data_IF_600545353508
#
_entry.id   IF_600545353508
#
_cell.length_a   1.000
_cell.length_b   1.000
_cell.length_c   1.000
_cell.angle_alpha   90.00
_cell.angle_beta   90.00
_cell.angle_gamma   90.00
#
_symmetry.space_group_name_H-M   'P 1'
#
loop_
_entity.id
_entity.type
_entity.pdbx_description
1 polymer ?
#
# COMPACT_ATOMS: atom_id res chain seq x y z
N UNK A 1 -26.02 -13.00 23.56
CA UNK A 1 -24.97 -12.49 23.60
C UNK A 1 -24.11 -13.21 22.24
N UNK A 2 -23.99 -12.65 21.09
CA UNK A 2 -22.91 -13.01 20.00
C UNK A 2 -22.41 -11.52 19.38
N UNK A 3 -21.57 -11.64 20.45
CA UNK A 3 -20.17 -10.18 19.89
C UNK A 3 -18.67 -10.23 19.47
N UNK A 4 -18.54 -11.90 20.11
CA UNK A 4 -17.40 -11.62 20.67
C UNK A 4 -16.46 -12.13 19.13
N UNK A 5 -16.76 -12.27 18.19
CA UNK A 5 -16.23 -12.92 16.65
C UNK A 5 -15.80 -11.94 15.65
N UNK A 6 -16.60 -10.71 15.68
CA UNK A 6 -16.12 -9.88 14.69
C UNK A 6 -15.01 -9.15 14.20
N UNK A 7 -14.15 -9.21 15.29
CA UNK A 7 -12.69 -8.53 14.82
C UNK A 7 -11.60 -9.64 13.87
N UNK A 8 -11.66 -11.02 14.39
CA UNK A 8 -10.98 -11.48 13.28
C UNK A 8 -11.51 -11.57 11.97
N UNK A 9 -12.95 -11.91 11.58
CA UNK A 9 -13.64 -11.69 10.47
C UNK A 9 -13.12 -10.56 9.68
N UNK A 10 -13.01 -9.29 10.43
CA UNK A 10 -12.99 -8.16 9.67
C UNK A 10 -11.84 -7.92 9.46
N UNK A 11 -10.35 -8.63 10.49
CA UNK A 11 -8.82 -8.23 9.68
C UNK A 11 -8.61 -9.29 8.75
N UNK A 12 -9.30 -10.35 9.02
CA UNK A 12 -9.33 -11.68 7.67
C UNK A 12 -9.61 -10.75 6.41
N UNK A 13 -10.81 -10.25 6.28
CA UNK A 13 -11.09 -9.35 4.91
C UNK A 13 -10.30 -8.68 4.87
N UNK A 14 -9.92 -7.53 5.77
CA UNK A 14 -9.12 -6.64 5.03
C UNK A 14 -7.73 -7.20 4.42
N UNK A 15 -7.25 -8.05 4.84
CA UNK A 15 -5.89 -8.93 4.64
C UNK A 15 -6.23 -9.50 3.52
N UNK A 16 -7.36 -9.95 2.87
CA UNK A 16 -7.47 -10.97 1.84
C UNK A 16 -8.10 -9.66 0.25
N UNK A 17 -9.13 -8.73 0.87
CA UNK A 17 -9.59 -7.64 0.33
C UNK A 17 -8.60 -6.89 -0.21
N UNK A 18 -7.91 -6.00 0.77
CA UNK A 18 -7.13 -5.13 0.76
C UNK A 18 -6.32 -4.68 -0.30
N UNK A 19 -5.30 -5.79 -0.91
CA UNK A 19 -4.50 -5.95 -1.61
C UNK A 19 -5.36 -5.83 -3.15
N UNK A 20 -6.02 -6.26 -3.34
CA UNK A 20 -6.98 -6.08 -4.75
C UNK A 20 -7.50 -5.08 -4.66
N UNK A 21 -8.18 -4.70 -3.58
CA UNK A 21 -9.12 -3.08 -3.87
C UNK A 21 -7.92 -1.73 -4.20
N UNK A 22 -6.55 -2.25 -3.82
CA UNK A 22 -5.20 -0.75 -3.52
C UNK A 22 -5.24 -1.37 -5.29
N UNK A 23 -4.69 -2.92 -5.72
CA UNK A 23 -4.42 -2.80 -7.18
C UNK A 23 -5.35 -2.45 -8.22
N UNK A 24 -6.51 -2.92 -7.85
CA UNK A 24 -8.09 -2.28 -8.67
C UNK A 24 -7.60 -0.89 -8.48
N UNK A 25 -8.25 0.13 -7.38
CA UNK A 25 -7.53 1.41 -7.28
C UNK A 25 -6.31 2.27 -8.36
N UNK A 26 -5.22 1.39 -8.31
CA UNK A 26 -3.94 1.99 -8.53
C UNK A 26 -3.83 1.60 -10.10
N UNK A 27 -3.99 0.64 -10.42
CA UNK A 27 -4.44 0.06 -12.21
C UNK A 27 -5.59 1.21 -12.77
N UNK A 28 -6.47 1.33 -12.13
CA UNK A 28 -7.45 1.76 -12.59
C UNK A 28 -8.26 0.78 -13.49
N UNK A 29 -8.20 -0.36 -13.43
CA UNK A 29 -8.71 -1.41 -14.08
C UNK A 29 -10.07 -1.61 -14.13
N UNK A 30 -10.63 -1.28 -12.90
CA UNK A 30 -12.23 -1.24 -12.33
C UNK A 30 -12.91 -0.70 -13.60
N UNK A 31 -11.84 0.73 -14.36
CA UNK A 31 -12.50 1.18 -15.90
C UNK A 31 -12.96 0.28 -16.87
N UNK A 32 -12.30 -0.92 -16.75
CA UNK A 32 -12.43 -1.46 -17.88
C UNK A 32 -13.58 -2.80 -17.51
N UNK A 33 -13.62 -2.69 -16.71
CA UNK A 33 -15.12 -3.68 -15.87
C UNK A 33 -15.92 -3.33 -16.59
N UNK A 34 -17.17 -4.31 -17.34
CA UNK A 34 -18.66 -3.71 -17.08
C UNK A 34 -19.40 -3.81 -16.19
N UNK A 35 -20.64 -2.48 -15.83
CA UNK A 35 -21.36 -1.97 -14.81
C UNK A 35 -22.44 -3.28 -15.14
N UNK A 36 -22.62 -3.54 -14.45
CA UNK A 36 -24.04 -4.76 -14.14
C UNK A 36 -25.11 -3.68 -13.99
N UNK A 37 -25.48 -2.88 -13.75
CA UNK A 37 -26.37 -1.53 -14.10
C UNK A 37 -26.39 -0.96 -15.39
N UNK A 38 -25.17 -1.06 -16.18
CA UNK A 38 -25.10 -0.25 -17.45
C UNK A 38 -24.94 -0.97 -18.00
N UNK A 39 -25.46 -2.23 -19.05
CA UNK A 39 -24.68 -3.33 -20.06
C UNK A 39 -24.57 -2.06 -21.39
N UNK A 40 -22.89 -2.61 -21.37
CA UNK A 40 -21.81 -1.72 -22.58
C UNK A 40 -21.20 -0.57 -22.23
N UNK A 41 -21.77 -0.79 -20.64
CA UNK A 41 -20.56 0.49 -20.35
C UNK A 41 -19.92 0.45 -19.04
N UNK A 42 -18.71 0.87 -18.69
CA UNK A 42 -17.54 0.46 -17.61
C UNK A 42 -17.85 1.48 -16.77
N UNK A 43 -17.35 0.71 -15.80
CA UNK A 43 -17.10 1.57 -13.95
C UNK A 43 -16.73 2.94 -14.76
N UNK A 44 -17.56 3.94 -14.25
CA UNK A 44 -16.99 5.05 -14.29
C UNK A 44 -16.34 5.79 -12.69
N UNK A 45 -16.53 5.50 -11.76
CA UNK A 45 -15.93 5.63 -10.32
C UNK A 45 -15.60 4.36 -9.70
N UNK A 46 -14.51 4.50 -9.05
CA UNK A 46 -14.14 3.52 -8.42
C UNK A 46 -14.77 3.04 -6.98
N UNK A 47 -15.87 4.19 -6.55
CA UNK A 47 -16.57 3.87 -5.44
C UNK A 47 -18.06 3.05 -6.06
N UNK A 48 -18.25 3.69 -6.98
CA UNK A 48 -19.62 2.68 -7.15
C UNK A 48 -18.61 0.97 -7.88
N UNK A 49 -17.79 0.69 -8.26
CA UNK A 49 -17.08 -0.58 -8.35
C UNK A 49 -16.76 -1.51 -7.10
N UNK A 50 -16.54 -0.71 -6.02
CA UNK A 50 -16.61 -0.73 -4.21
C UNK A 50 -17.74 -1.27 -3.86
N UNK A 51 -18.72 -0.84 -4.06
CA UNK A 51 -20.39 -0.58 -3.54
C UNK A 51 -20.88 -2.20 -4.07
N UNK A 52 -20.34 -2.42 -5.57
CA UNK A 52 -21.04 -2.96 -6.33
C UNK A 52 -20.17 -4.39 -5.99
N UNK A 53 -18.94 -4.46 -5.34
CA UNK A 53 -18.08 -5.19 -4.47
C UNK A 53 -18.55 -5.59 -2.91
N UNK A 54 -19.79 -5.25 -2.41
CA UNK A 54 -19.92 -5.39 -0.99
C UNK A 54 -19.25 -4.58 -0.22
N UNK A 55 -18.05 -3.73 -0.66
CA UNK A 55 -16.94 -2.70 -0.26
C UNK A 55 -17.40 -1.73 0.39
N UNK A 56 -17.59 -1.22 1.56
CA UNK A 56 -18.19 0.04 2.29
C UNK A 56 -17.08 1.23 1.45
N UNK A 57 -17.59 2.31 1.48
CA UNK A 57 -17.00 3.06 1.24
C UNK A 57 -15.57 3.83 2.30
N UNK A 58 -16.12 3.51 3.54
CA UNK A 58 -15.32 3.78 4.48
C UNK A 58 -14.15 2.72 4.70
N UNK A 59 -14.59 1.47 4.32
CA UNK A 59 -14.04 -0.12 4.00
C UNK A 59 -12.88 0.26 2.78
N UNK A 60 -13.35 0.65 1.78
CA UNK A 60 -12.70 0.93 0.46
C UNK A 60 -11.30 1.94 0.99
N UNK A 61 -11.90 3.13 1.41
CA UNK A 61 -10.60 3.98 1.75
C UNK A 61 -9.91 3.63 3.31
N UNK A 62 -10.26 2.66 3.74
CA UNK A 62 -9.52 2.04 5.04
C UNK A 62 -8.59 1.37 4.24
N UNK A 63 -8.66 0.66 3.48
CA UNK A 63 -7.91 -0.43 2.78
C UNK A 63 -6.88 0.47 1.95
N UNK A 64 -7.03 1.62 1.26
CA UNK A 64 -6.11 2.82 0.65
C UNK A 64 -5.39 3.29 1.36
N UNK A 65 -5.68 3.85 2.33
CA UNK A 65 -5.33 4.52 3.42
C UNK A 65 -4.28 4.13 4.73
N UNK A 66 -4.43 2.82 5.14
CA UNK A 66 -3.99 2.11 6.05
C UNK A 66 -2.67 1.63 5.88
N UNK A 67 -2.35 0.94 4.51
CA UNK A 67 -0.82 1.06 4.21
C UNK A 67 0.04 2.42 3.81
N UNK A 68 -0.37 3.17 3.37
CA UNK A 68 0.84 4.88 3.01
C UNK A 68 0.85 5.23 4.98
N UNK A 69 -0.53 5.08 5.58
CA UNK A 69 -0.17 5.46 7.30
C UNK A 69 1.05 4.87 7.69
N UNK A 70 0.91 3.57 7.37
CA UNK A 70 1.72 2.50 8.34
C UNK A 70 3.09 2.82 8.09
N UNK A 71 3.19 2.64 6.47
CA UNK A 71 4.61 3.21 5.91
C UNK A 71 5.48 4.66 6.54
N UNK A 72 4.44 5.70 6.69
CA UNK A 72 5.13 6.92 7.11
C UNK A 72 5.35 6.45 8.50
N UNK A 73 4.61 6.18 9.28
CA UNK A 73 5.16 5.76 10.60
C UNK A 73 5.79 4.66 11.00
N UNK A 74 6.93 3.84 10.18
CA UNK A 74 7.27 2.89 10.38
C UNK A 74 8.38 2.69 11.06
N UNK A 75 8.62 4.03 11.63
CA UNK A 75 10.00 4.66 12.27
C UNK A 75 9.59 4.12 13.75
N UNK A 76 8.13 4.87 13.92
CA UNK A 76 7.97 5.18 15.29
C UNK A 76 6.74 4.51 16.11
N UNK A 77 6.01 4.20 14.70
CA UNK A 77 5.43 2.92 15.19
C UNK A 77 5.99 1.44 14.54
N UNK A 78 5.30 0.08 14.68
CA UNK A 78 5.26 -1.09 14.45
C UNK A 78 3.96 -1.82 15.13
N UNK A 79 2.99 -1.66 15.65
CA UNK A 79 1.78 -2.17 15.53
C UNK A 79 0.48 -1.57 14.70
N UNK A 80 -0.93 -2.36 15.44
CA UNK A 80 -1.49 -2.04 14.14
C UNK A 80 -2.53 -0.71 14.56
N UNK A 81 -2.80 0.09 13.34
CA UNK A 81 -3.76 1.16 13.55
C UNK A 81 -5.42 0.96 13.65
N UNK A 82 -5.91 1.51 14.52
CA UNK A 82 -7.50 1.28 14.40
C UNK A 82 -8.01 2.37 13.29
N UNK A 83 -9.16 1.77 12.69
CA UNK A 83 -10.16 2.57 12.24
C UNK A 83 -9.94 4.32 12.42
N UNK A 84 -10.34 4.72 13.19
CA UNK A 84 -10.56 5.98 13.61
C UNK A 84 -9.38 6.86 13.90
N UNK A 85 -7.68 5.92 14.11
CA UNK A 85 -6.42 6.55 13.91
C UNK A 85 -6.16 7.03 12.01
N UNK A 86 -6.46 6.33 11.64
CA UNK A 86 -6.58 6.31 10.15
C UNK A 86 -6.89 7.10 9.43
N UNK A 87 -8.41 7.49 9.84
CA UNK A 87 -9.46 8.51 9.32
C UNK A 87 -8.72 10.01 10.10
N UNK A 88 -7.97 10.02 11.20
CA UNK A 88 -7.28 11.06 11.01
C UNK A 88 -5.98 11.26 10.60
N UNK A 89 -5.00 10.21 10.54
CA UNK A 89 -3.78 10.30 9.80
C UNK A 89 -3.78 10.22 8.19
N UNK A 90 -4.96 9.78 7.81
CA UNK A 90 -4.71 9.63 6.13
C UNK A 90 -4.92 10.96 5.71
N UNK A 91 -5.66 11.98 5.63
CA UNK A 91 -6.05 13.64 5.24
C UNK A 91 -4.79 14.10 5.64
N UNK A 92 -3.93 14.15 7.04
CA UNK A 92 -2.79 14.55 7.40
C UNK A 92 -1.48 14.02 6.87
N UNK A 93 -1.36 13.36 5.99
CA UNK A 93 -0.48 12.49 5.22
C UNK A 93 -0.73 12.91 3.77
N UNK A 94 -1.58 12.90 3.39
CA UNK A 94 -1.60 13.58 1.99
C UNK A 94 -1.62 15.05 1.68
N UNK A 95 -2.01 16.13 2.82
CA UNK A 95 -2.18 17.38 2.86
C UNK A 95 -0.92 17.88 3.55
N UNK A 96 -0.30 17.36 4.50
CA UNK A 96 1.07 17.77 5.13
C UNK A 96 2.33 17.10 4.91
N UNK A 97 1.78 15.88 4.21
CA UNK A 97 2.68 15.06 4.53
C UNK A 97 3.77 13.56 5.57
N UNK A 98 4.38 12.55 5.11
CA UNK A 98 4.70 11.85 6.07
C UNK A 98 5.43 12.46 7.54
N UNK A 99 6.07 14.20 7.40
CA UNK A 99 6.78 14.36 8.59
C UNK A 99 5.92 14.68 9.39
N UNK A 100 5.10 15.29 9.09
CA UNK A 100 3.52 15.74 10.42
C UNK A 100 2.67 14.73 10.61
N UNK A 101 3.06 13.47 9.93
CA UNK A 101 2.07 12.81 10.16
C UNK A 101 3.10 11.82 11.75
N UNK A 102 4.65 11.51 11.24
CA UNK A 102 5.41 11.47 12.34
C UNK A 102 5.25 12.14 13.66
N UNK A 103 4.96 13.39 13.17
CA UNK A 103 5.50 14.80 14.48
C UNK A 103 3.82 14.66 15.26
N UNK A 104 2.76 14.58 14.76
CA UNK A 104 1.60 14.05 15.68
C UNK A 104 1.07 13.02 15.94
N UNK A 105 1.73 12.35 15.19
CA UNK A 105 1.71 10.35 16.12
C UNK A 105 2.59 10.67 17.43
N UNK A 106 4.15 10.98 17.25
CA UNK A 106 5.14 11.35 18.37
C UNK A 106 4.69 12.18 19.59
N UNK A 107 3.99 13.23 19.02
CA UNK A 107 3.53 14.19 20.12
C UNK A 107 2.18 14.17 20.99
N UNK A 108 1.32 12.73 20.31
CA UNK A 108 0.38 12.34 21.12
C UNK A 108 0.75 11.81 21.90
N UNK A 109 1.72 10.55 21.47
CA UNK A 109 2.23 9.42 22.09
C UNK A 109 2.92 10.08 23.49
N UNK A 110 4.01 11.14 23.49
CA UNK A 110 4.27 11.90 24.55
C UNK A 110 2.91 11.62 25.83
N UNK A 111 1.80 12.47 25.30
CA UNK A 111 0.44 13.11 25.78
C UNK A 111 -0.36 11.69 26.79
N UNK A 112 -0.37 10.98 25.71
CA UNK A 112 -1.44 10.06 26.13
C UNK A 112 -0.60 8.49 25.96
N UNK A 113 0.40 8.29 25.77
CA UNK A 113 1.42 6.68 25.99
C UNK A 113 1.26 6.22 24.52
N UNK A 114 2.00 5.15 24.83
CA UNK A 114 2.58 4.50 23.97
C UNK A 114 1.55 4.32 22.49
N UNK A 115 0.06 4.45 22.44
CA UNK A 115 -0.51 4.30 21.55
C UNK A 115 -1.87 5.19 21.54
N UNK A 116 -1.71 5.96 20.99
CA UNK A 116 -2.84 7.39 21.25
C UNK A 116 -4.05 7.19 20.42
N UNK A 117 -4.99 7.61 21.37
CA UNK A 117 -6.51 7.40 20.50
C UNK A 117 -6.84 8.72 19.58
N UNK A 118 -7.53 8.30 18.88
CA UNK A 118 -8.38 8.89 17.79
C UNK A 118 -8.46 10.71 18.30
N UNK A 119 -8.65 10.65 19.45
CA UNK A 119 -8.95 12.31 20.03
C UNK A 119 -7.88 12.40 20.75
N UNK A 120 -6.93 11.79 21.28
CA UNK A 120 -5.34 12.55 21.23
C UNK A 120 -4.91 13.40 20.04
N UNK A 121 -5.29 12.06 19.10
CA UNK A 121 -4.58 12.40 17.46
C UNK A 121 -4.89 13.86 16.65
N UNK A 122 -6.23 13.96 17.33
CA UNK A 122 -6.87 15.27 16.57
C UNK A 122 -6.59 16.62 17.54
N UNK A 123 -6.73 16.53 18.56
CA UNK A 123 -5.84 17.34 19.62
C UNK A 123 -4.51 18.01 19.13
N UNK A 124 -3.66 16.68 19.09
CA UNK A 124 -2.46 17.53 18.87
C UNK A 124 -2.09 17.77 17.65
N UNK A 125 -2.84 17.26 16.46
CA UNK A 125 -3.05 17.34 14.75
C UNK A 125 -3.71 19.46 14.94
N UNK A 126 -4.22 19.78 15.75
CA UNK A 126 -4.86 20.93 16.01
C UNK A 126 -4.10 21.90 16.47
N UNK A 127 -3.51 21.55 17.55
CA UNK A 127 -2.65 22.07 18.37
C UNK A 127 -1.15 22.51 17.43
N UNK A 128 -0.79 21.58 17.13
CA UNK A 128 0.48 21.36 15.67
C UNK A 128 0.18 22.00 14.48
N UNK A 129 -1.16 22.85 14.31
CA UNK A 129 -1.61 23.59 13.33
C UNK A 129 -1.78 22.92 12.19
N UNK A 130 -2.12 21.60 11.87
CA UNK A 130 -2.09 21.30 11.02
C UNK A 130 -3.32 20.61 10.72
N UNK A 131 -4.23 21.63 9.74
CA UNK A 131 -5.82 21.98 10.29
C UNK A 131 -6.12 20.91 8.70
N UNK A 132 -6.45 19.93 8.54
CA UNK A 132 -7.19 18.98 7.56
C UNK A 132 -8.72 19.35 6.71
N UNK A 133 -8.57 19.83 5.33
CA UNK A 133 -9.80 20.20 4.99
C UNK A 133 -10.49 18.78 4.63
N UNK A 134 -11.55 18.77 4.86
CA UNK A 134 -12.72 17.52 4.86
C UNK A 134 -12.62 17.16 3.11
N UNK A 135 -12.03 16.09 2.65
CA UNK A 135 -11.84 15.66 1.21
C UNK A 135 -13.12 15.08 0.86
N UNK A 136 -14.43 15.61 0.11
CA UNK A 136 -15.63 14.98 -0.39
C UNK A 136 -14.97 14.44 -1.88
N UNK A 137 -13.75 14.41 -2.40
CA UNK A 137 -13.35 13.93 -3.57
C UNK A 137 -12.78 12.50 -3.39
N UNK A 138 -12.82 11.58 -4.02
CA UNK A 138 -12.00 10.72 -4.49
C UNK A 138 -10.42 10.53 -4.12
N UNK A 139 -9.66 9.61 -3.33
CA UNK A 139 -8.78 10.11 -2.58
C UNK A 139 -7.35 9.90 -3.77
N UNK A 140 -6.52 10.83 -3.82
CA UNK A 140 -5.65 10.78 -4.62
C UNK A 140 -5.08 9.54 -4.71
N UNK A 141 -4.52 9.12 -6.05
CA UNK A 141 -4.01 7.92 -6.21
C UNK A 141 -2.47 8.47 -6.01
N UNK A 142 -2.06 7.16 -5.41
CA UNK A 142 -0.01 7.33 -4.32
C UNK A 142 0.47 8.12 -5.49
N UNK A 143 0.30 8.34 -6.08
CA UNK A 143 1.17 9.17 -7.51
C UNK A 143 1.23 10.34 -7.26
N UNK A 144 0.23 11.07 -6.66
CA UNK A 144 0.09 12.30 -6.56
C UNK A 144 0.72 12.54 -4.83
N UNK A 145 0.43 11.71 -3.55
CA UNK A 145 0.38 11.77 -2.33
C UNK A 145 1.93 11.94 -2.01
N UNK A 146 3.10 11.02 -2.20
CA UNK A 146 4.01 11.08 -1.86
C UNK A 146 5.28 10.22 -3.54
N UNK A 147 6.34 11.35 -3.18
CA UNK A 147 7.69 10.95 -3.51
C UNK A 147 8.16 9.83 -3.49
N UNK A 148 7.73 8.29 -2.57
CA UNK A 148 8.43 7.21 -1.65
C UNK A 148 9.58 7.00 -2.97
N UNK A 149 10.75 7.40 -2.46
CA UNK A 149 12.02 6.83 -2.82
C UNK A 149 11.78 5.01 -2.34
N UNK A 150 10.83 3.95 -3.19
CA UNK A 150 11.02 2.94 -3.28
C UNK A 150 12.42 2.33 -3.11
N UNK A 151 12.28 1.84 -1.43
CA UNK A 151 14.13 1.05 -1.85
C UNK A 151 13.91 0.48 -3.01
N UNK A 152 14.69 0.27 -3.74
CA UNK A 152 15.03 -0.11 -5.42
C UNK A 152 14.96 -1.81 -4.51
N UNK A 153 14.30 -2.54 -4.92
CA UNK A 153 14.81 -3.72 -4.59
C UNK A 153 15.83 -4.04 -5.78
N UNK A 154 17.02 -4.81 -4.93
CA UNK A 154 17.89 -5.28 -5.48
C UNK A 154 17.32 -5.90 -6.67
N UNK A 155 18.01 -5.17 -7.98
CA UNK A 155 17.40 -5.95 -9.40
C UNK A 155 18.58 -5.64 -10.06
N UNK A 156 18.88 -7.38 -10.23
CA UNK A 156 20.52 -7.50 -11.37
C UNK A 156 20.22 -6.97 -12.43
N UNK A 157 20.54 -5.66 -12.86
CA UNK A 157 20.54 -5.17 -14.55
C UNK A 157 21.51 -6.14 -14.75
N UNK A 158 21.40 -7.03 -15.77
CA UNK A 158 21.76 -8.07 -16.52
C UNK A 158 22.16 -7.17 -17.95
N UNK A 159 22.54 -6.27 -18.44
CA UNK A 159 22.92 -5.69 -19.60
C UNK A 159 24.18 -6.09 -20.08
N UNK A 160 24.11 -6.39 -21.18
CA UNK A 160 25.29 -7.16 -22.37
C UNK A 160 26.16 -6.70 -22.48
N UNK A 161 26.38 -5.22 -22.15
CA UNK A 161 27.41 -4.41 -21.67
C UNK A 161 27.86 -4.49 -20.72
N UNK A 162 28.06 -4.42 -19.43
CA UNK A 162 27.83 -4.25 -18.24
C UNK A 162 27.91 -5.63 -17.23
N UNK A 163 28.19 -6.85 -17.16
CA UNK A 163 28.33 -8.64 -16.54
C UNK A 163 29.48 -7.70 -15.83
N UNK A 164 28.88 -7.96 -14.59
CA UNK A 164 29.72 -7.55 -12.76
C UNK A 164 29.64 -8.68 -12.23
N UNK A 165 30.27 -10.06 -12.52
CA UNK A 165 31.08 -11.02 -11.73
C UNK A 165 30.71 -11.21 -10.06
N UNK A 166 31.19 -9.80 -9.57
CA UNK A 166 30.95 -9.62 -8.08
C UNK A 166 29.75 -9.39 -7.76
N UNK A 167 29.40 -8.60 -8.19
CA UNK A 167 27.72 -8.61 -7.88
C UNK A 167 26.95 -9.63 -8.03
N UNK A 168 27.00 -10.57 -8.92
CA UNK A 168 26.54 -11.73 -9.28
C UNK A 168 26.36 -12.27 -8.05
N UNK A 169 27.50 -12.64 -7.73
CA UNK A 169 28.60 -13.31 -6.56
C UNK A 169 27.92 -13.24 -4.87
N UNK A 170 27.86 -11.61 -4.88
CA UNK A 170 27.46 -10.59 -3.54
C UNK A 170 25.89 -10.88 -3.92
N UNK A 171 24.93 -10.87 -5.18
CA UNK A 171 23.23 -11.06 -4.86
C UNK A 171 23.15 -12.88 -5.01
N UNK A 172 24.34 -13.90 -5.01
CA UNK A 172 24.29 -15.34 -4.85
C UNK A 172 23.85 -15.05 -3.68
N UNK A 173 25.38 -14.74 -2.57
CA UNK A 173 24.89 -15.07 -1.29
C UNK A 173 23.99 -14.16 -0.36
N UNK A 174 22.98 -13.50 -0.98
CA UNK A 174 22.00 -12.62 -0.13
C UNK A 174 20.80 -13.60 -0.49
N UNK A 175 20.69 -14.37 -1.66
CA UNK A 175 19.16 -14.93 -2.33
C UNK A 175 19.62 -16.25 -2.85
N UNK A 176 20.33 -17.02 -2.08
CA UNK A 176 20.30 -18.23 -3.04
C UNK A 176 19.29 -19.01 -3.88
N UNK A 177 17.98 -18.88 -3.19
CA UNK A 177 17.09 -19.77 -4.35
C UNK A 177 16.12 -18.61 -4.98
N UNK A 178 16.65 -17.38 -5.05
CA UNK A 178 16.57 -16.41 -6.40
C UNK A 178 17.48 -16.81 -7.63
N UNK A 179 18.93 -17.04 -7.00
CA UNK A 179 20.24 -16.95 -8.30
C UNK A 179 19.33 -18.80 -8.66
N UNK A 180 19.37 -19.70 -7.63
CA UNK A 180 18.61 -20.95 -8.25
C UNK A 180 17.46 -20.94 -9.73
N UNK A 181 16.86 -19.71 -9.43
CA UNK A 181 15.38 -20.00 -10.59
C UNK A 181 16.27 -18.96 -11.98
N UNK A 182 16.90 -17.79 -11.28
CA UNK A 182 18.13 -16.96 -12.52
C UNK A 182 19.03 -18.17 -13.67
N UNK A 183 19.41 -18.99 -13.03
CA UNK A 183 20.64 -19.72 -13.70
C UNK A 183 19.61 -20.58 -14.37
N UNK A 184 18.34 -21.72 -13.72
CA UNK A 184 17.78 -22.42 -14.41
C UNK A 184 17.07 -21.90 -15.61
N UNK A 185 16.73 -20.68 -15.61
CA UNK A 185 16.28 -20.07 -16.49
C UNK A 185 16.65 -19.17 -17.72
N UNK A 186 17.99 -19.11 -17.25
CA UNK A 186 19.51 -19.04 -18.20
C UNK A 186 19.74 -20.21 -18.88
N UNK A 187 19.71 -21.69 -18.02
CA UNK A 187 19.99 -22.15 -18.82
C UNK A 187 19.17 -22.94 -19.97
N UNK A 188 17.73 -22.95 -19.79
CA UNK A 188 16.91 -22.79 -20.86
C UNK A 188 16.92 -22.13 -22.22
N UNK A 189 16.90 -20.83 -21.85
CA UNK A 189 17.55 -19.70 -22.96
C UNK A 189 18.36 -20.35 -23.75
N UNK A 190 19.81 -20.46 -23.05
CA UNK A 190 21.12 -21.19 -23.90
C UNK A 190 20.43 -22.49 -24.67
N UNK A 191 19.52 -23.57 -23.94
CA UNK A 191 19.32 -24.79 -24.48
C UNK A 191 18.12 -24.53 -26.03
N UNK A 192 17.24 -23.43 -25.33
CA UNK A 192 16.37 -22.66 -26.88
C UNK A 192 17.18 -22.33 -28.05
N UNK A 193 18.17 -21.45 -28.12
CA UNK A 193 19.39 -20.46 -28.58
C UNK A 193 20.18 -22.25 -29.67
N UNK A 194 20.63 -22.97 -28.83
CA UNK A 194 21.58 -23.90 -28.98
C UNK A 194 20.29 -25.21 -30.04
N UNK A 195 19.64 -25.18 -29.27
CA UNK A 195 18.77 -26.33 -30.14
C UNK A 195 18.18 -25.55 -31.57
N UNK A 196 17.57 -24.68 -31.49
CA UNK A 196 17.05 -23.76 -32.69
C UNK A 196 17.94 -23.47 -33.83
N UNK A 197 19.61 -24.41 -33.47
CA UNK A 197 20.68 -24.04 -34.62
C UNK A 197 20.97 -25.16 -35.49
N UNK A 198 20.19 -26.35 -35.10
CA UNK A 198 20.24 -27.69 -35.48
C UNK A 198 19.15 -27.59 -36.69
#
# INVERSE_FOLDING_TARGET
>A
MYEKTKGPAREIYFRWAGPAVQLMHQSKAFKDIEDPDAPGQTYRSFRKWCADQGVSRSHAYRMLDEKPVALALRKAYRGHLDSSQIEILAPLLRQHGAKATEDVWSSATELAGDTPDARALAAVRDKLGFGTVPEDDEPPGPEKAIKVSRPKPPTLRLSADRFNADEVRAFARERPDLMRLIIAAGQQAIDEIEGSAK
#
